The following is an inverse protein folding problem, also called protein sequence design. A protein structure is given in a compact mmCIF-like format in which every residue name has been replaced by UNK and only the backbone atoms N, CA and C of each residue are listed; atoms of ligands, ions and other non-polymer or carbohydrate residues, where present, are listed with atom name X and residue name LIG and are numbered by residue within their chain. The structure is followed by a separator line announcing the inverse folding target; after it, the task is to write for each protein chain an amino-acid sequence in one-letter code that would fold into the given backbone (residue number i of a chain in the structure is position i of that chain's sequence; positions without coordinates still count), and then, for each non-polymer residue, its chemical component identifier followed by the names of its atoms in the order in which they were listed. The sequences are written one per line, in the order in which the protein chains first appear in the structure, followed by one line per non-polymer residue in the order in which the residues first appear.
data_IF_869015104938
#
_entry.id   IF_869015104938
#
_cell.length_a   1.000
_cell.length_b   1.000
_cell.length_c   1.000
_cell.angle_alpha   90.00
_cell.angle_beta   90.00
_cell.angle_gamma   90.00
#
_symmetry.space_group_name_H-M   'P 1'
#
loop_
_entity.id
_entity.type
_entity.pdbx_description
1 polymer ?
#
# COMPACT_ATOMS: atom_id res chain seq x y z
N UNK A 1 -10.18 -6.31 -27.71
CA UNK A 1 -8.95 -6.78 -26.45
C UNK A 1 -10.10 -6.73 -25.33
N UNK A 2 -9.95 -7.63 -24.19
CA UNK A 2 -10.40 -7.46 -23.27
C UNK A 2 -9.20 -7.43 -22.26
N UNK A 3 -8.85 -6.17 -21.12
CA UNK A 3 -7.91 -7.25 -19.81
C UNK A 3 -8.24 -7.26 -18.50
N UNK A 4 -7.71 -8.29 -18.72
CA UNK A 4 -7.86 -8.65 -16.94
C UNK A 4 -6.45 -8.66 -15.85
N UNK A 5 -5.69 -7.96 -16.36
CA UNK A 5 -4.17 -7.67 -15.77
C UNK A 5 -4.60 -6.29 -14.59
N UNK A 6 -5.70 -6.49 -14.07
CA UNK A 6 -5.60 -5.07 -13.55
C UNK A 6 -5.11 -5.34 -11.70
N UNK A 7 -4.47 -6.47 -11.33
CA UNK A 7 -3.18 -6.86 -10.46
C UNK A 7 -2.07 -5.53 -10.59
N UNK A 8 -2.00 -5.85 -12.04
CA UNK A 8 -0.86 -5.12 -12.26
C UNK A 8 -1.03 -3.69 -12.58
N UNK A 9 -1.54 -3.32 -13.27
CA UNK A 9 -1.98 -1.67 -13.28
C UNK A 9 -4.02 -1.50 -13.34
N UNK A 10 -4.57 -0.43 -13.51
CA UNK A 10 -6.10 -0.18 -13.29
C UNK A 10 -5.72 0.96 -14.54
N UNK A 11 -6.43 0.98 -15.58
CA UNK A 11 -6.91 2.35 -16.35
C UNK A 11 -7.40 3.65 -15.53
N UNK A 12 -6.64 5.14 -15.67
CA UNK A 12 -7.06 6.02 -14.50
C UNK A 12 -8.69 6.25 -15.11
N UNK A 13 -9.54 6.93 -13.64
CA UNK A 13 -10.78 7.02 -14.03
C UNK A 13 -11.08 7.96 -15.20
N UNK A 14 -11.91 8.25 -15.53
CA UNK A 14 -12.23 9.59 -16.57
C UNK A 14 -12.48 10.75 -15.99
N UNK A 15 -13.13 10.65 -14.79
CA UNK A 15 -13.12 12.37 -14.02
C UNK A 15 -12.09 12.30 -13.21
N UNK A 16 -10.80 11.45 -13.53
CA UNK A 16 -9.45 11.61 -12.40
C UNK A 16 -8.67 12.21 -13.65
N UNK A 17 -8.59 12.08 -14.94
CA UNK A 17 -7.99 12.12 -15.79
C UNK A 17 -8.38 13.73 -16.30
N UNK A 18 -9.32 13.78 -16.55
CA UNK A 18 -9.79 15.28 -16.89
C UNK A 18 -9.48 16.57 -15.74
N UNK A 19 -9.70 16.01 -14.39
CA UNK A 19 -9.19 16.71 -13.54
C UNK A 19 -7.37 16.82 -13.46
N UNK A 20 -6.66 15.88 -13.58
CA UNK A 20 -5.21 15.88 -13.87
C UNK A 20 -4.80 17.04 -14.95
N UNK A 21 -5.84 16.92 -16.01
CA UNK A 21 -5.98 17.73 -17.49
C UNK A 21 -5.97 19.55 -16.76
N UNK A 22 -6.88 19.07 -16.26
CA UNK A 22 -7.41 20.96 -15.57
C UNK A 22 -6.38 21.21 -14.62
N UNK A 23 -5.80 20.82 -13.71
CA UNK A 23 -4.96 21.17 -13.17
C UNK A 23 -3.48 21.12 -13.78
N UNK A 24 -3.23 20.36 -14.57
CA UNK A 24 -2.09 20.92 -15.39
C UNK A 24 -1.74 21.88 -16.13
N UNK A 25 -2.83 22.48 -16.97
CA UNK A 25 -2.78 23.21 -17.43
C UNK A 25 -3.43 24.87 -17.08
N UNK A 26 -4.01 25.00 -15.67
CA UNK A 26 -4.28 26.10 -14.98
C UNK A 26 -3.66 26.21 -13.87
N UNK A 27 -2.61 25.45 -13.37
CA UNK A 27 -1.75 25.26 -11.64
C UNK A 27 -0.23 24.99 -12.16
N UNK A 28 0.37 25.66 -12.38
CA UNK A 28 1.69 25.32 -12.89
C UNK A 28 2.64 25.62 -11.55
N UNK A 29 1.83 26.97 -10.52
CA UNK A 29 2.65 27.41 -9.31
C UNK A 29 3.54 26.43 -8.45
N UNK A 30 4.55 26.79 -8.03
CA UNK A 30 5.32 26.34 -7.16
C UNK A 30 4.69 25.96 -5.81
N UNK A 31 4.18 24.35 -5.24
CA UNK A 31 3.49 24.58 -3.85
C UNK A 31 3.93 25.23 -2.64
N UNK A 32 5.65 25.33 -2.36
CA UNK A 32 5.91 26.02 -1.47
C UNK A 32 6.26 27.74 -1.91
N UNK A 33 5.80 28.17 -3.13
CA UNK A 33 5.96 29.86 -3.25
C UNK A 33 4.80 30.53 -2.51
N UNK A 34 4.94 31.82 -2.18
CA UNK A 34 4.08 32.35 -0.93
C UNK A 34 3.23 33.09 -2.11
N UNK A 35 3.34 33.38 -3.11
CA UNK A 35 2.71 33.86 -3.81
C UNK A 35 1.12 33.31 -3.94
N UNK A 36 0.11 34.12 -4.85
CA UNK A 36 -1.13 33.20 -5.16
C UNK A 36 -1.39 32.21 -5.97
N UNK A 37 -0.30 31.93 -6.54
CA UNK A 37 -0.14 30.64 -7.61
C UNK A 37 0.38 29.86 -6.96
N UNK A 38 1.21 29.94 -6.01
CA UNK A 38 1.75 28.75 -5.10
C UNK A 38 0.60 28.73 -4.16
N UNK A 39 0.05 29.33 -3.43
CA UNK A 39 -0.81 29.07 -2.31
C UNK A 39 -2.14 28.20 -2.89
N UNK A 40 -2.17 28.28 -4.34
CA UNK A 40 -3.41 27.87 -5.26
C UNK A 40 -2.99 26.20 -5.47
N UNK A 41 -1.90 25.93 -5.66
CA UNK A 41 -1.31 24.26 -5.74
C UNK A 41 -1.18 23.97 -4.65
N UNK A 42 -0.55 24.82 -3.48
CA UNK A 42 -0.77 24.06 -2.25
C UNK A 42 -1.85 24.07 -1.56
N UNK A 43 -3.08 24.45 -1.35
CA UNK A 43 -4.55 24.48 -1.44
C UNK A 43 -5.09 22.96 -2.17
N UNK A 44 -4.41 22.47 -3.41
CA UNK A 44 -4.96 21.43 -4.07
C UNK A 44 -4.50 20.46 -3.32
N UNK A 45 -2.94 20.13 -3.06
CA UNK A 45 -2.39 19.01 -2.80
C UNK A 45 -2.97 18.94 -1.14
N UNK A 46 -3.05 19.51 0.14
CA UNK A 46 -3.74 19.27 1.04
C UNK A 46 -5.58 19.42 1.68
N UNK A 47 -6.04 19.39 -0.19
CA UNK A 47 -7.41 18.97 -0.21
C UNK A 47 -7.09 17.56 -0.39
N UNK A 48 -6.42 16.73 -1.44
CA UNK A 48 -5.84 15.64 -1.87
C UNK A 48 -5.54 15.02 -0.66
N UNK A 49 -4.63 15.02 0.30
CA UNK A 49 -4.34 14.91 1.75
C UNK A 49 -5.29 14.42 2.37
N UNK A 50 -6.71 15.42 1.95
CA UNK A 50 -7.44 14.95 3.30
C UNK A 50 -8.42 13.78 2.94
N UNK A 51 -8.83 13.78 1.57
CA UNK A 51 -9.83 13.06 0.85
C UNK A 51 -8.37 11.25 1.43
N UNK A 52 -7.34 11.73 0.87
CA UNK A 52 -7.00 10.04 1.02
C UNK A 52 -6.77 9.83 2.68
N UNK A 53 -6.42 10.90 3.80
CA UNK A 53 -6.67 10.44 4.74
C UNK A 53 -7.91 10.11 5.58
N UNK A 54 -8.97 10.42 4.42
CA UNK A 54 -10.83 10.10 4.81
C UNK A 54 -10.56 8.91 4.17
N UNK A 55 -10.21 8.46 3.36
CA UNK A 55 -10.14 7.19 2.60
C UNK A 55 -9.67 6.30 3.46
N UNK A 56 -8.61 5.98 4.27
CA UNK A 56 -8.22 4.91 5.12
C UNK A 56 -8.57 5.17 6.69
N UNK A 57 -9.10 6.29 6.89
CA UNK A 57 -9.47 6.70 8.41
C UNK A 57 -8.14 6.92 9.13
N UNK A 58 -7.25 7.89 8.61
CA UNK A 58 -6.31 9.16 9.24
C UNK A 58 -6.51 10.34 9.40
N UNK A 59 -5.54 11.01 10.27
CA UNK A 59 -5.34 12.53 10.04
C UNK A 59 -4.95 12.81 8.84
N UNK A 60 -4.77 14.11 8.32
CA UNK A 60 -4.18 14.16 7.05
C UNK A 60 -2.53 14.55 7.29
N UNK A 61 -2.22 15.00 8.46
CA UNK A 61 -1.32 15.09 8.61
C UNK A 61 0.00 13.75 8.85
N UNK A 62 -0.79 12.95 8.85
CA UNK A 62 -0.15 11.76 8.95
C UNK A 62 0.31 11.04 7.40
N UNK A 63 -0.13 11.50 6.51
CA UNK A 63 -0.09 11.36 5.20
C UNK A 63 1.07 12.45 4.69
N UNK A 64 2.38 11.35 3.86
CA UNK A 64 3.15 11.99 3.00
C UNK A 64 2.93 11.17 1.48
N UNK A 65 3.34 12.17 0.43
CA UNK A 65 3.06 11.98 -0.97
C UNK A 65 4.36 11.38 -1.69
N UNK A 66 4.88 9.91 -1.87
CA UNK A 66 5.72 9.19 -2.78
C UNK A 66 5.27 9.02 -4.22
N UNK A 67 6.42 8.73 -4.71
CA UNK A 67 6.29 8.37 -6.22
C UNK A 67 5.24 7.31 -6.25
N UNK A 68 5.07 6.12 -5.44
CA UNK A 68 4.53 4.86 -5.58
C UNK A 68 4.38 4.03 -4.47
N UNK A 69 4.14 2.62 -4.23
CA UNK A 69 4.03 1.66 -2.98
C UNK A 69 5.59 1.38 -3.29
N UNK A 70 6.63 1.44 -4.09
CA UNK A 70 8.24 1.30 -3.81
C UNK A 70 8.93 2.08 -3.49
N UNK A 71 8.44 3.50 -3.64
CA UNK A 71 9.26 4.61 -2.69
C UNK A 71 8.63 4.24 -1.40
N UNK A 72 7.38 4.02 -1.27
CA UNK A 72 7.06 3.93 0.56
C UNK A 72 7.63 2.68 1.64
N UNK A 73 7.97 1.04 0.91
CA UNK A 73 7.85 0.34 1.10
C UNK A 73 9.74 0.61 1.61
N UNK A 74 10.25 1.05 0.21
CA UNK A 74 12.10 1.92 0.81
C UNK A 74 12.05 2.55 1.67
N UNK A 75 11.31 3.83 2.01
CA UNK A 75 11.83 4.83 3.31
C UNK A 75 11.13 4.01 4.45
N UNK A 76 10.56 3.11 4.71
CA UNK A 76 10.27 2.34 5.79
C UNK A 76 11.31 1.47 5.94
N UNK A 77 11.47 0.58 4.99
CA UNK A 77 12.81 -0.21 5.49
C UNK A 77 14.36 0.55 5.68
N UNK A 78 14.91 1.65 4.90
CA UNK A 78 15.49 2.27 5.10
C UNK A 78 15.79 3.01 6.46
N UNK A 79 14.67 3.32 6.73
CA UNK A 79 14.28 4.08 8.56
C UNK A 79 14.76 3.56 9.52
N UNK A 80 15.24 2.08 9.25
CA UNK A 80 15.66 1.15 10.36
C UNK A 80 17.29 1.07 9.99
N UNK A 81 18.04 1.77 9.15
CA UNK A 81 19.12 2.21 8.68
C UNK A 81 20.32 3.16 9.99
N UNK A 82 21.25 2.42 11.12
CA UNK A 82 21.36 3.40 11.91
C UNK A 82 20.85 2.87 13.19
N UNK A 83 19.76 2.02 13.31
CA UNK A 83 18.69 2.06 14.59
C UNK A 83 19.47 1.04 15.29
N UNK A 84 19.74 1.01 16.69
CA UNK A 84 19.50 -0.18 17.37
C UNK A 84 18.89 -1.59 17.62
N UNK A 85 17.37 -1.30 16.97
CA UNK A 85 16.94 -2.08 16.54
C UNK A 85 16.91 -2.32 14.99
N UNK A 86 18.00 -3.18 14.64
CA UNK A 86 17.83 -3.46 13.39
C UNK A 86 17.95 -4.24 12.31
N UNK A 87 17.06 -5.18 13.10
CA UNK A 87 16.22 -6.99 12.61
C UNK A 87 14.91 -5.86 11.80
N UNK A 88 14.47 -7.26 10.41
CA UNK A 88 13.55 -7.13 10.38
C UNK A 88 12.81 -8.25 10.41
N UNK A 89 11.62 -8.18 10.55
CA UNK A 89 11.32 -9.34 9.82
C UNK A 89 10.08 -9.06 8.68
N UNK A 90 9.41 -10.21 8.01
CA UNK A 90 8.84 -10.14 7.06
C UNK A 90 8.10 -11.82 6.12
N UNK A 91 7.47 -11.65 5.08
CA UNK A 91 7.38 -12.87 5.13
C UNK A 91 7.62 -12.99 3.23
N UNK A 92 7.75 -14.53 2.92
CA UNK A 92 7.89 -14.83 1.33
C UNK A 92 7.34 -14.77 0.44
N UNK A 93 5.97 -14.17 0.85
CA UNK A 93 5.04 -13.34 -0.22
C UNK A 93 5.47 -12.03 -0.67
N UNK A 94 6.12 -11.53 -0.12
CA UNK A 94 5.94 -10.33 -0.18
C UNK A 94 6.08 -9.67 -1.39
N UNK A 95 5.84 -8.37 -2.17
CA UNK A 95 6.11 -7.85 -3.20
C UNK A 95 7.62 -7.57 -3.28
N UNK A 96 8.32 -7.76 -4.77
CA UNK A 96 9.51 -7.66 -4.49
C UNK A 96 10.41 -6.31 -4.20
N UNK A 97 9.47 -5.61 -4.25
CA UNK A 97 9.60 -3.78 -3.44
C UNK A 97 10.06 -4.08 -1.89
N UNK A 98 9.68 -5.18 -1.45
CA UNK A 98 10.15 -5.63 0.07
C UNK A 98 11.29 -6.52 -0.19
N UNK A 99 10.79 -7.71 -0.88
CA UNK A 99 12.50 -8.99 -0.48
C UNK A 99 13.11 -7.88 -1.12
N UNK A 100 13.57 -7.42 -2.08
CA UNK A 100 14.88 -7.37 -2.78
C UNK A 100 15.87 -6.15 -2.24
N UNK A 101 14.75 -5.22 -1.41
CA UNK A 101 15.22 -4.14 -0.49
C UNK A 101 16.08 -4.57 0.55
N UNK A 102 15.22 -5.88 1.53
CA UNK A 102 15.79 -6.51 2.56
C UNK A 102 16.69 -7.18 2.13
N UNK A 103 17.22 -7.80 1.18
CA UNK A 103 18.68 -8.18 0.71
C UNK A 103 19.72 -7.37 0.69
N UNK A 104 19.44 -6.10 0.04
CA UNK A 104 20.59 -4.95 -0.53
C UNK A 104 20.67 -4.81 1.27
N UNK A 105 19.77 -4.70 1.85
CA UNK A 105 19.89 -3.92 2.84
C UNK A 105 21.16 -4.59 4.15
N UNK A 106 21.06 -6.07 3.61
CA UNK A 106 21.76 -7.17 4.44
C UNK A 106 23.62 -6.29 4.75
N UNK A 107 23.67 -5.56 3.11
CA UNK A 107 25.02 -5.12 3.28
C UNK A 107 25.44 -4.01 4.12
N UNK A 108 24.08 -3.37 4.63
CA UNK A 108 24.27 -2.06 5.38
C UNK A 108 23.73 -2.68 7.12
N UNK A 109 24.16 -3.84 7.69
CA UNK A 109 23.96 -4.02 8.32
C UNK A 109 22.66 -4.17 9.35
N UNK A 110 21.48 -4.47 8.45
CA UNK A 110 20.38 -4.62 8.40
C UNK A 110 19.71 -6.29 8.06
N UNK A 111 19.63 -6.76 9.43
CA UNK A 111 19.07 -8.36 9.71
C UNK A 111 18.10 -8.51 9.32
N UNK A 112 17.29 -9.98 8.33
CA UNK A 112 16.14 -9.80 8.48
C UNK A 112 15.56 -11.26 8.55
N UNK A 113 14.33 -11.51 8.77
CA UNK A 113 13.51 -13.32 8.90
C UNK A 113 12.18 -12.90 8.09
N UNK A 114 12.33 -14.06 7.16
CA UNK A 114 10.99 -14.40 6.18
C UNK A 114 10.52 -15.48 6.80
N UNK A 115 9.42 -15.11 7.37
CA UNK A 115 8.45 -16.15 8.24
C UNK A 115 7.49 -16.96 6.78
N UNK A 116 7.57 -17.95 6.83
CA UNK A 116 7.16 -19.09 6.01
C UNK A 116 5.03 -18.84 6.07
N UNK A 117 4.31 -18.52 5.12
CA UNK A 117 2.86 -19.48 5.06
C UNK A 117 2.43 -20.32 5.04
N UNK A 118 1.33 -20.35 5.02
CA UNK A 118 0.11 -21.42 5.27
C UNK A 118 -0.18 -22.21 3.69
N UNK A 119 -0.22 -22.68 3.21
CA UNK A 119 -0.96 -23.64 1.89
C UNK A 119 -2.54 -22.20 1.31
N UNK A 120 -2.80 -21.45 2.09
CA UNK A 120 -3.34 -20.61 1.95
C UNK A 120 -2.61 -18.98 1.64
N UNK A 121 -1.60 -19.20 1.76
CA UNK A 121 -0.51 -17.85 1.86
C UNK A 121 -0.68 -17.23 2.98
N UNK A 122 -1.58 -17.32 3.74
CA UNK A 122 -1.35 -16.71 5.60
C UNK A 122 -0.36 -16.65 6.53
N UNK A 123 0.52 -15.89 7.16
CA UNK A 123 1.43 -15.94 7.37
C UNK A 123 1.55 -16.93 9.10
N UNK A 124 2.76 -17.73 9.26
CA UNK A 124 2.65 -18.20 10.40
C UNK A 124 3.07 -17.65 11.59
N UNK A 125 1.89 -17.11 12.28
CA UNK A 125 2.14 -16.49 13.56
C UNK A 125 2.52 -17.20 14.54
N UNK A 126 3.06 -18.39 14.46
CA UNK A 126 3.99 -19.43 15.75
C UNK A 126 5.45 -18.72 14.61
N UNK A 127 5.72 -18.99 13.77
CA UNK A 127 7.26 -18.48 13.07
C UNK A 127 7.34 -17.45 13.29
N UNK A 128 6.37 -16.32 13.08
CA UNK A 128 6.57 -14.87 13.59
C UNK A 128 7.19 -14.96 14.89
N UNK A 129 6.07 -15.23 15.87
CA UNK A 129 7.13 -15.52 16.97
C UNK A 129 8.40 -15.80 17.39
N UNK A 130 8.80 -16.82 16.87
CA UNK A 130 10.29 -17.35 16.87
C UNK A 130 11.34 -16.71 16.15
N UNK A 131 10.61 -15.80 15.55
CA UNK A 131 11.89 -15.08 14.74
C UNK A 131 11.99 -13.42 15.68
N UNK A 132 11.24 -13.20 16.86
CA UNK A 132 11.41 -12.09 17.45
C UNK A 132 12.60 -12.10 17.83
N UNK A 133 13.16 -11.41 17.76
CA UNK A 133 14.59 -10.65 18.71
C UNK A 133 14.90 -9.87 19.25
N UNK A 134 15.93 -9.78 20.39
CA UNK A 134 16.50 -8.00 21.17
C UNK A 134 16.11 -7.26 20.22
N UNK A 135 16.43 -6.89 18.95
CA UNK A 135 17.24 -6.28 18.13
C UNK A 135 15.96 -6.17 16.65
N UNK A 136 14.72 -6.74 17.63
CA UNK A 136 13.46 -6.37 16.25
C UNK A 136 12.99 -5.62 16.35
N UNK A 137 13.10 -4.46 14.91
CA UNK A 137 12.80 -3.27 15.11
C UNK A 137 11.55 -3.00 14.39
N UNK A 138 11.14 -4.22 13.08
CA UNK A 138 10.38 -3.36 12.18
C UNK A 138 9.45 -5.02 11.98
N UNK A 139 8.38 -5.19 11.92
CA UNK A 139 7.63 -6.44 11.32
C UNK A 139 6.93 -5.68 10.04
N UNK A 140 7.27 -6.49 8.94
CA UNK A 140 6.80 -5.80 7.29
C UNK A 140 5.87 -6.82 6.64
N UNK A 141 4.80 -6.25 6.75
CA UNK A 141 3.70 -7.58 6.42
C UNK A 141 2.64 -7.04 5.38
N UNK A 142 2.67 -7.31 3.95
CA UNK A 142 1.57 -7.36 3.14
C UNK A 142 0.41 -7.28 3.72
N UNK A 143 -0.76 -6.38 3.41
CA UNK A 143 -1.99 -6.52 3.66
C UNK A 143 -2.54 -7.59 3.04
N UNK A 144 -2.84 -7.47 2.07
CA UNK A 144 -3.03 -8.68 1.45
C UNK A 144 -2.15 -8.87 0.09
N UNK A 145 -2.25 -9.82 0.16
CA UNK A 145 -0.89 -10.55 -1.17
C UNK A 145 -1.73 -10.41 -2.77
N UNK A 146 -0.84 -9.36 -4.01
CA UNK A 146 -1.48 -9.45 -4.64
C UNK A 146 -1.69 -10.45 -6.50
N UNK A 147 -1.59 -11.69 -5.66
CA UNK A 147 -0.93 -12.83 -6.42
C UNK A 147 -2.65 -13.59 -6.52
N UNK A 148 -2.35 -14.38 -5.20
CA UNK A 148 -3.87 -14.54 -4.44
C UNK A 148 -4.49 -14.28 -3.54
N UNK A 149 -4.58 -12.87 -3.61
CA UNK A 149 -5.53 -11.68 -2.60
C UNK A 149 -5.79 -12.26 -1.06
N UNK A 150 -4.89 -13.35 -0.78
CA UNK A 150 -5.05 -13.82 0.74
C UNK A 150 -5.37 -12.56 1.60
N UNK A 151 -5.67 -12.33 2.61
CA UNK A 151 -5.34 -10.91 3.45
C UNK A 151 -4.64 -11.85 4.72
N UNK A 152 -3.77 -11.28 5.15
CA UNK A 152 -3.24 -11.38 5.97
C UNK A 152 -3.73 -11.23 7.23
N UNK A 153 -3.44 -11.31 8.77
CA UNK A 153 -4.31 -11.48 10.31
C UNK A 153 -3.71 -10.10 10.85
N UNK A 154 -3.52 -8.89 10.01
CA UNK A 154 -2.74 -7.53 10.95
C UNK A 154 -3.06 -7.51 12.30
N UNK A 155 -4.00 -8.06 12.71
CA UNK A 155 -4.95 -7.52 14.04
C UNK A 155 -4.15 -8.38 14.68
N UNK A 156 -3.65 -9.72 14.72
CA UNK A 156 -3.05 -10.13 15.11
C UNK A 156 -1.46 -10.26 15.33
N UNK A 157 -0.97 -10.12 14.37
CA UNK A 157 0.36 -9.38 14.47
C UNK A 157 0.44 -7.96 15.20
N UNK A 158 -0.07 -7.29 15.44
CA UNK A 158 -0.13 -5.57 15.93
C UNK A 158 -0.29 -6.18 17.22
N UNK A 159 -1.04 -7.23 17.81
CA UNK A 159 -1.04 -8.11 19.52
C UNK A 159 0.06 -8.20 19.63
N UNK A 160 0.97 -9.15 18.89
CA UNK A 160 2.64 -9.51 18.82
C UNK A 160 3.19 -8.56 19.24
N UNK A 161 3.48 -7.20 18.06
CA UNK A 161 4.17 -6.10 18.28
C UNK A 161 4.42 -5.43 19.35
N UNK A 162 3.13 -5.06 19.57
CA UNK A 162 3.18 -4.04 20.68
C UNK A 162 3.55 -4.58 21.74
N UNK A 163 3.20 -5.90 22.25
CA UNK A 163 3.57 -6.62 23.25
C UNK A 163 5.24 -6.70 23.50
N UNK A 164 6.21 -6.60 21.90
CA UNK A 164 7.48 -6.78 21.77
C UNK A 164 8.14 -5.20 22.01
N UNK A 165 7.26 -4.09 21.69
CA UNK A 165 7.28 -2.61 21.08
C UNK A 165 8.25 -2.73 19.98
N UNK A 166 7.39 -3.77 18.56
CA UNK A 166 7.94 -3.41 17.50
C UNK A 166 6.86 -2.59 17.03
N UNK A 167 7.79 -1.93 15.69
CA UNK A 167 6.56 -1.19 14.70
C UNK A 167 6.35 -2.22 13.65
N UNK A 168 5.22 -1.87 12.92
CA UNK A 168 4.17 -2.76 11.85
C UNK A 168 4.01 -1.70 10.47
N UNK A 169 4.70 -2.25 10.20
CA UNK A 169 4.11 -1.59 7.94
C UNK A 169 3.18 -2.62 7.67
N UNK A 170 3.00 -2.23 6.89
CA UNK A 170 1.84 -3.20 5.73
C UNK A 170 1.88 -2.40 4.60
N UNK A 171 2.78 -3.14 3.48
CA UNK A 171 1.97 -2.92 2.10
C UNK A 171 0.76 -3.24 1.84
N UNK A 172 -0.05 -1.85 1.40
CA UNK A 172 -1.48 -2.18 1.21
C UNK A 172 -1.90 -1.24 -0.17
N UNK A 173 -0.94 -1.55 -1.02
CA UNK A 173 -1.23 -1.54 -2.42
C UNK A 173 -2.12 -1.66 -3.14
N UNK A 174 -2.60 -3.53 -2.69
CA UNK A 174 -3.84 -3.51 -3.63
C UNK A 174 -5.29 -4.03 -2.99
N UNK A 175 -5.15 -2.80 -1.47
CA UNK A 175 -6.47 -3.07 -0.66
C UNK A 175 -7.38 -2.32 -1.19
N UNK A 176 -7.04 -0.74 -1.37
CA UNK A 176 -8.06 0.29 -1.08
C UNK A 176 -8.94 0.32 -1.99
N UNK A 177 -10.34 0.86 -2.31
CA UNK A 177 -11.28 0.27 -3.24
C UNK A 177 -11.74 -1.51 -3.15
N UNK A 178 -11.24 -2.29 -2.64
CA UNK A 178 -11.43 -3.58 -2.73
C UNK A 178 -11.82 -4.30 -1.01
N UNK A 179 -11.11 -3.31 -0.09
CA UNK A 179 -11.69 -3.64 1.12
C UNK A 179 -11.17 -2.10 1.87
N UNK A 180 -12.17 -2.30 2.95
CA UNK A 180 -12.46 -1.21 4.02
C UNK A 180 -11.07 -1.07 4.02
N UNK A 181 -10.74 0.29 4.59
CA UNK A 181 -9.27 0.65 5.18
C UNK A 181 -9.33 1.75 6.11
N UNK A 182 -9.15 1.43 7.30
CA UNK A 182 -8.74 2.16 8.72
C UNK A 182 -8.01 2.00 9.19
N UNK A 183 -6.69 2.88 9.67
CA UNK A 183 -5.48 2.59 9.66
C UNK A 183 -5.36 2.92 11.40
N UNK A 184 -6.79 3.69 11.94
CA UNK A 184 -6.36 4.08 13.45
C UNK A 184 -6.91 2.37 14.14
N UNK A 185 -8.10 2.12 13.24
CA UNK A 185 -8.23 0.50 14.24
C UNK A 185 -7.44 -0.45 14.15
N UNK A 186 -6.98 -0.66 12.84
CA UNK A 186 -5.71 -1.40 12.81
C UNK A 186 -4.39 -1.20 13.69
N UNK A 187 -4.39 -0.03 14.37
CA UNK A 187 -2.95 0.44 15.08
C UNK A 187 -1.77 0.67 14.52
N UNK A 188 -1.54 0.38 13.02
CA UNK A 188 -0.34 0.05 12.30
C UNK A 188 0.55 1.38 12.66
N UNK A 189 1.36 0.90 12.15
CA UNK A 189 2.55 2.30 12.26
C UNK A 189 2.64 2.98 10.59
N UNK A 190 2.68 1.62 9.81
CA UNK A 190 3.23 2.14 8.84
C UNK A 190 2.22 1.95 7.23
N UNK A 191 1.73 2.28 6.24
CA UNK A 191 1.28 1.74 5.09
C UNK A 191 1.37 2.63 4.32
N UNK A 192 1.18 1.89 2.94
CA UNK A 192 2.04 2.04 1.85
C UNK A 192 0.64 1.79 0.72
N UNK A 193 0.40 2.81 -0.16
CA UNK A 193 -0.33 2.88 -1.13
C UNK A 193 0.26 2.97 -1.96
N UNK A 194 -0.09 3.06 -3.42
CA UNK A 194 -0.18 3.30 -4.84
C UNK A 194 -1.05 3.84 -5.76
N UNK A 195 -1.72 5.01 -6.52
CA UNK A 195 -2.84 4.91 -7.27
C UNK A 195 -2.93 5.10 -7.83
N UNK A 196 -2.01 3.91 -8.85
CA UNK A 196 -2.38 3.07 -10.11
C UNK A 196 -3.23 1.87 -9.78
N UNK A 197 -3.54 1.16 -8.48
CA UNK A 197 -4.07 0.13 -8.12
C UNK A 197 -5.63 0.38 -7.85
N UNK A 198 -6.13 1.59 -7.83
CA UNK A 198 -7.23 2.20 -7.58
C UNK A 198 -7.78 3.43 -8.47
N UNK A 199 -7.43 2.81 -9.71
CA UNK A 199 -8.05 3.95 -10.40
C UNK A 199 -7.11 5.13 -10.56
N UNK A 200 -6.10 5.68 -10.16
CA UNK A 200 -5.48 6.89 -9.92
C UNK A 200 -4.26 6.56 -10.99
N UNK A 201 -3.29 7.86 -11.25
CA UNK A 201 -2.69 7.40 -12.13
C UNK A 201 -1.34 7.03 -11.60
N UNK A 202 -0.40 6.62 -12.64
CA UNK A 202 0.95 5.93 -12.43
C UNK A 202 1.83 7.37 -11.84
N UNK A 203 3.17 6.95 -11.08
CA UNK A 203 3.81 7.60 -10.44
C UNK A 203 3.67 8.41 -9.43
N UNK A 204 2.87 8.45 -8.46
CA UNK A 204 2.10 8.32 -7.19
C UNK A 204 1.59 7.52 -6.37
N UNK A 205 1.87 7.78 -5.48
CA UNK A 205 1.55 6.96 -3.23
C UNK A 205 1.62 7.55 -2.15
N UNK A 206 1.11 7.07 -1.46
CA UNK A 206 1.75 7.50 -0.23
C UNK A 206 2.01 6.65 0.65
N UNK A 207 2.75 7.45 1.71
CA UNK A 207 3.14 6.64 2.99
C UNK A 207 2.59 7.40 4.12
N UNK A 208 0.95 6.70 4.55
CA UNK A 208 1.22 7.26 6.24
C UNK A 208 2.05 6.53 7.23
N UNK A 209 2.09 7.38 7.77
CA UNK A 209 3.18 7.50 9.28
C UNK A 209 2.17 8.04 10.37
N UNK A 210 1.82 7.02 11.33
CA UNK A 210 1.66 7.00 12.59
C UNK A 210 2.15 8.17 13.66
N UNK A 211 3.36 8.24 13.75
CA UNK A 211 4.40 8.82 14.17
C UNK A 211 5.68 9.08 13.46
N UNK A 212 5.49 10.12 13.08
CA UNK A 212 6.73 11.03 12.45
C UNK A 212 8.50 10.68 12.31
N UNK A 213 8.32 10.95 14.17
CA UNK A 213 9.46 9.96 14.89
C UNK A 213 10.15 9.24 14.58
N UNK A 214 9.41 8.16 13.99
CA UNK A 214 10.17 6.99 14.04
C UNK A 214 10.17 6.64 12.44
N UNK A 215 10.64 7.42 11.96
CA UNK A 215 11.15 7.12 9.95
C UNK A 215 11.93 8.77 10.01
N UNK A 216 12.88 7.83 9.09
CA UNK A 216 13.53 8.69 8.12
C UNK A 216 13.52 9.53 7.52
N UNK A 217 14.02 10.49 6.41
CA UNK A 217 13.31 10.77 4.89
C UNK A 217 14.40 9.69 4.26
N UNK A 218 13.86 9.61 3.12
CA UNK A 218 14.87 8.25 2.13
C UNK A 218 15.13 9.28 0.92
N UNK A 219 14.36 10.17 0.00
CA UNK A 219 14.62 11.25 -0.47
C UNK A 219 14.87 12.75 -0.02
N UNK A 220 16.38 12.55 0.38
CA UNK A 220 16.80 13.81 1.00
C UNK A 220 16.29 14.85 -0.29
N UNK A 221 16.10 16.24 0.10
CA UNK A 221 16.29 17.76 -0.42
C UNK A 221 15.63 18.49 0.55
N UNK A 222 14.38 19.59 -0.12
CA UNK A 222 14.51 20.46 0.42
C UNK A 222 12.63 20.13 1.48
N UNK A 223 12.52 21.20 2.06
CA UNK A 223 11.54 20.99 3.06
C UNK A 223 10.32 20.43 2.69
N UNK A 224 9.83 19.84 1.84
CA UNK A 224 8.32 19.12 1.35
C UNK A 224 8.04 18.16 2.28
N UNK A 225 6.97 17.76 2.45
CA UNK A 225 6.38 16.42 3.05
C UNK A 225 6.98 16.56 4.60
N UNK A 226 6.73 18.04 5.18
CA UNK A 226 7.58 17.57 6.63
C UNK A 226 9.02 17.69 6.43
N UNK A 227 9.54 17.66 5.63
CA UNK A 227 11.41 17.21 5.43
C UNK A 227 11.66 15.35 4.96
N UNK A 228 10.68 15.03 4.85
CA UNK A 228 10.37 13.85 5.23
C UNK A 228 10.58 12.71 3.59
N UNK A 229 9.98 13.86 2.93
CA UNK A 229 10.61 13.59 1.07
C UNK A 229 10.47 14.49 0.57
N UNK A 230 11.99 15.13 -0.03
CA UNK A 230 11.80 15.85 -0.69
C UNK A 230 11.92 15.89 -2.23
N UNK A 231 11.97 17.02 -2.89
CA UNK A 231 11.66 17.35 -3.99
C UNK A 231 9.79 17.89 -4.28
N UNK A 232 9.88 18.80 -5.50
CA UNK A 232 8.53 19.26 -5.67
C UNK A 232 7.52 18.52 -5.86
N UNK A 233 6.62 19.13 -5.31
CA UNK A 233 5.18 18.34 -5.68
C UNK A 233 4.73 18.01 -6.58
N UNK A 234 3.98 16.63 -7.24
CA UNK A 234 3.58 16.77 -9.03
C UNK A 234 1.79 16.76 -7.98
N UNK A 235 1.65 18.18 -8.19
CA UNK A 235 0.46 18.52 -7.89
C UNK A 235 -0.69 17.86 -8.98
N UNK A 236 -0.85 17.95 -10.26
CA UNK A 236 -1.83 17.50 -10.86
C UNK A 236 -1.87 15.41 -10.66
N UNK A 237 -0.44 15.06 -10.56
CA UNK A 237 -0.97 13.53 -9.99
C UNK A 237 -1.45 13.54 -8.59
N UNK A 238 -1.47 14.50 -7.43
CA UNK A 238 -1.88 14.25 -6.49
C UNK A 238 -2.88 14.49 -6.10
N UNK A 239 -3.34 15.10 -6.64
CA UNK A 239 -5.01 15.73 -7.19
C UNK A 239 -5.60 14.71 -7.62
N UNK A 240 -4.88 13.68 -8.61
CA UNK A 240 -5.65 12.35 -9.25
C UNK A 240 -5.73 11.68 -8.01
N UNK A 241 -5.06 11.11 -7.44
CA UNK A 241 -4.81 10.46 -6.05
C UNK A 241 -5.78 10.73 -5.57
N UNK A 242 -5.87 11.73 -4.84
CA UNK A 242 -7.19 12.13 -4.15
C UNK A 242 -8.38 12.12 -4.50
N UNK A 243 -9.02 12.27 -5.86
CA UNK A 243 -10.05 11.84 -6.01
C UNK A 243 -9.98 10.59 -6.49
N UNK A 244 -9.37 9.98 -7.12
CA UNK A 244 -9.40 8.54 -7.00
C UNK A 244 -9.73 7.62 -5.92
N UNK A 245 -8.80 7.55 -4.78
CA UNK A 245 -9.19 7.36 -3.44
C UNK A 245 -10.66 7.80 -3.08
N UNK A 246 -11.24 8.91 -2.80
CA UNK A 246 -12.43 9.39 -2.41
C UNK A 246 -13.41 8.68 -3.87
N UNK A 247 -13.46 8.23 -4.94
CA UNK A 247 -14.23 7.59 -5.71
C UNK A 247 -14.11 6.04 -5.44
N UNK A 248 -13.01 5.59 -5.39
CA UNK A 248 -13.02 4.44 -4.81
C UNK A 248 -13.28 3.84 -3.37
N UNK A 249 -13.35 4.72 -2.30
CA UNK A 249 -14.24 4.71 -1.17
C UNK A 249 -15.70 4.75 -1.04
N UNK A 250 -16.24 5.62 -1.81
CA UNK A 250 -17.88 5.67 -1.66
C UNK A 250 -18.57 4.61 -1.99
N UNK A 251 -17.74 4.31 -3.71
CA UNK A 251 -18.27 2.84 -4.47
C UNK A 251 -18.20 1.71 -3.62
N UNK A 252 -17.50 1.67 -2.51
CA UNK A 252 -16.65 0.20 -1.96
C UNK A 252 -17.55 -1.05 -1.95
N UNK A 253 -18.93 -0.71 -1.59
CA UNK A 253 -19.46 -2.09 -1.39
C UNK A 253 -20.47 -2.48 -2.57
N UNK A 254 -20.59 -1.46 -3.26
CA UNK A 254 -21.25 -1.68 -4.33
C UNK A 254 -19.84 -2.43 -5.46
N UNK A 255 -18.76 -2.28 -5.61
CA UNK A 255 -17.92 -2.35 -6.02
C UNK A 255 -17.17 -4.15 -5.65
N UNK A 256 -16.96 -4.23 -4.42
CA UNK A 256 -17.06 -5.62 -3.75
C UNK A 256 -18.30 -6.61 -3.85
N UNK A 257 -19.68 -6.29 -3.48
CA UNK A 257 -20.54 -6.90 -5.08
C UNK A 257 -20.31 -7.36 -6.13
N UNK A 258 -19.99 -6.58 -6.87
CA UNK A 258 -19.70 -6.41 -8.23
C UNK A 258 -18.77 -7.51 -8.33
N UNK A 259 -17.14 -7.29 -7.95
CA UNK A 259 -16.06 -8.02 -8.22
C UNK A 259 -16.31 -9.64 -7.44
N UNK A 260 -17.19 -10.20 -6.19
CA UNK A 260 -17.40 -11.18 -6.30
C UNK A 260 -18.27 -11.83 -7.46
N UNK A 261 -19.75 -11.46 -7.55
CA UNK A 261 -20.19 -11.71 -8.70
C UNK A 261 -19.40 -12.12 -9.73
N UNK A 262 -18.39 -11.46 -10.66
CA UNK A 262 -17.57 -11.89 -11.29
C UNK A 262 -17.03 -12.66 -11.34
N UNK A 263 -16.44 -13.29 -10.07
CA UNK A 263 -15.19 -13.73 -9.53
C UNK A 263 -15.73 -15.51 -9.75
N UNK A 264 -17.12 -15.24 -8.72
CA UNK A 264 -18.18 -16.48 -8.08
C UNK A 264 -18.36 -16.82 -9.85
N UNK A 265 -18.68 -16.27 -10.94
CA UNK A 265 -19.38 -16.56 -12.70
C UNK A 265 -17.96 -17.58 -13.12
N UNK A 266 -16.69 -16.32 -13.33
CA UNK A 266 -15.61 -17.14 -13.33
C UNK A 266 -15.11 -18.48 -13.03
N UNK A 267 -15.20 -18.74 -11.87
CA UNK A 267 -14.46 -19.68 -11.01
C UNK A 267 -15.29 -20.86 -11.20
N UNK A 268 -16.98 -20.79 -11.41
CA UNK A 268 -17.58 -21.65 -11.98
C UNK A 268 -17.59 -22.08 -13.19
N UNK A 269 -17.53 -21.23 -14.54
CA UNK A 269 -17.08 -21.45 -15.37
C UNK A 269 -15.23 -22.23 -15.67
N UNK A 270 -14.77 -21.68 -15.26
CA UNK A 270 -13.37 -22.48 -15.01
C UNK A 270 -13.94 -24.05 -15.03
N UNK A 271 -14.36 -24.32 -13.47
CA UNK A 271 -14.57 -25.65 -13.43
C UNK A 271 -15.55 -26.71 -14.19
N UNK A 272 -16.02 -25.83 -14.89
CA UNK A 272 -17.01 -26.55 -16.06
C UNK A 272 -16.06 -27.23 -17.04
N UNK A 273 -15.18 -25.98 -17.38
CA UNK A 273 -14.13 -26.05 -18.57
C UNK A 273 -12.98 -27.50 -18.38
N UNK A 274 -12.82 -27.06 -17.37
CA UNK A 274 -11.64 -27.81 -16.28
C UNK A 274 -11.91 -28.08 -14.70
N UNK A 275 -12.46 -29.17 -14.67
CA UNK A 275 -13.04 -29.26 -13.30
C UNK A 275 -11.36 -29.96 -12.03
N UNK A 276 -10.71 -30.37 -12.62
CA UNK A 276 -8.76 -30.34 -12.09
C UNK A 276 -8.40 -28.91 -11.72
N UNK A 277 -8.85 -27.85 -12.21
CA UNK A 277 -7.99 -26.39 -11.94
C UNK A 277 -8.34 -26.19 -10.20
N UNK A 278 -7.26 -25.83 -9.55
CA UNK A 278 -6.93 -25.34 -8.04
C UNK A 278 -7.23 -23.89 -8.19
N UNK A 279 -7.93 -23.60 -7.26
CA UNK A 279 -7.92 -21.85 -7.05
C UNK A 279 -7.08 -21.81 -5.86
N UNK A 280 -6.24 -21.16 -6.10
CA UNK A 280 -4.75 -20.78 -5.30
C UNK A 280 -5.80 -19.24 -4.39
N UNK A 281 -4.69 -19.95 -2.91
CA UNK A 281 -5.17 -18.59 -1.52
C UNK A 281 -6.60 -18.77 -1.05
N UNK A 282 -6.79 -18.14 0.36
CA UNK A 282 -7.30 -18.51 1.21
C UNK A 282 -8.69 -18.32 0.17
N UNK A 283 -10.04 -19.37 0.34
CA UNK A 283 -11.11 -18.77 -0.21
C UNK A 283 -12.43 -17.83 0.12
N UNK A 284 -12.07 -17.50 1.58
CA UNK A 284 -12.65 -16.86 2.56
C UNK A 284 -12.39 -15.35 3.02
N UNK A 285 -10.82 -15.30 3.12
CA UNK A 285 -10.45 -14.11 3.46
C UNK A 285 -9.49 -13.77 2.26
N UNK A 286 -9.75 -12.91 1.06
CA UNK A 286 -9.30 -12.41 0.25
C UNK A 286 -10.06 -11.17 -0.34
N UNK A 287 -9.51 -10.42 -1.13
CA UNK A 287 -9.68 -9.49 -1.46
C UNK A 287 -10.48 -10.42 -2.95
N UNK A 288 -11.61 -9.56 -3.27
CA UNK A 288 -12.54 -10.04 -4.33
C UNK A 288 -12.12 -9.61 -5.69
N UNK A 289 -12.87 -10.45 -6.60
CA UNK A 289 -12.33 -9.93 -7.96
C UNK A 289 -10.83 -10.44 -8.55
N UNK A 290 -10.15 -11.08 -7.37
CA UNK A 290 -8.51 -11.51 -7.97
C UNK A 290 -8.67 -12.92 -7.78
N UNK A 291 -8.49 -13.86 -8.74
CA UNK A 291 -8.68 -15.24 -9.06
C UNK A 291 -7.22 -15.89 -9.68
N UNK A 292 -6.75 -16.78 -8.71
CA UNK A 292 -5.19 -17.17 -9.01
C UNK A 292 -5.52 -18.72 -9.37
N UNK A 293 -5.25 -19.06 -10.33
CA UNK A 293 -5.72 -21.04 -10.83
C UNK A 293 -4.35 -21.70 -10.99
N UNK A 294 -4.41 -22.69 -11.00
CA UNK A 294 -3.33 -23.61 -11.15
C UNK A 294 -4.05 -24.55 -11.81
N UNK A 295 -3.52 -25.43 -13.00
CA UNK A 295 -4.05 -26.41 -13.74
C UNK A 295 -2.97 -27.42 -14.02
N UNK A 296 -2.86 -28.24 -12.76
CA UNK A 296 -2.03 -29.85 -13.25
C UNK A 296 -2.42 -30.60 -14.21
N UNK A 297 -1.79 -31.20 -14.85
CA UNK A 297 -1.63 -31.84 -16.42
C UNK A 297 -1.82 -33.09 -15.93
#
# INVERSE_FOLDING_TARGET
MYYFDHSATTPIHPDVLDLMHEIGKKTYGNPSSVHKKGRKARSIIEKSRRQIADAIGSEPNKIIFTSGGTESNNQVLWSRLGQKRNHIISNLIEHPAIINVLKFLKNYNINYSLCPVDSKGEISLNNLKKEIKVNTGLISVMLANNEIGTIQPIKKIMNIAIKNNILVHSDAVHCLGKMKLNVTKMGIDFLSLSAHKFYGPKGIGILYIKDKNTISPYLIGGGQESGLRGGTENTASIAGMGLAAKIAVENINQNIKKLNFYESKFISGLKLIYPKAIINGNKQNKLPGLVSASFPG
#
